data_IF_640884900814
#
_entry.id   IF_640884900814
#
_cell.length_a   1.000
_cell.length_b   1.000
_cell.length_c   1.000
_cell.angle_alpha   90.00
_cell.angle_beta   90.00
_cell.angle_gamma   90.00
#
_symmetry.space_group_name_H-M   'P 1'
#
loop_
_entity.id
_entity.type
_entity.pdbx_description
1 polymer ?
#
# COMPACT_ATOMS: atom_id res chain seq x y z
N UNK A 1 -25.82 8.91 8.08
CA UNK A 1 -25.28 10.21 9.53
C UNK A 1 -24.56 10.75 8.67
N UNK A 2 -24.64 12.31 8.56
CA UNK A 2 -23.91 13.26 8.56
C UNK A 2 -22.93 14.28 8.96
N UNK A 3 -21.64 14.12 8.61
CA UNK A 3 -20.96 14.97 9.26
C UNK A 3 -21.19 16.68 9.23
N UNK A 4 -21.21 17.86 10.06
CA UNK A 4 -21.23 19.08 10.04
C UNK A 4 -20.81 19.87 8.13
N UNK A 5 -20.25 18.52 7.31
CA UNK A 5 -19.94 19.17 6.06
C UNK A 5 -20.45 18.25 5.08
N UNK A 6 -21.52 17.66 5.66
CA UNK A 6 -22.29 16.93 4.92
C UNK A 6 -22.16 15.85 4.62
N UNK A 7 -20.96 15.45 4.87
CA UNK A 7 -20.51 14.25 4.36
C UNK A 7 -21.43 12.68 5.12
N UNK A 8 -22.41 11.87 4.17
CA UNK A 8 -23.09 11.08 4.57
C UNK A 8 -22.79 9.59 4.19
N UNK A 9 -22.61 8.38 5.28
CA UNK A 9 -22.98 7.08 5.02
C UNK A 9 -24.55 6.94 4.78
N UNK A 10 -24.85 6.08 3.86
CA UNK A 10 -26.15 5.18 4.05
C UNK A 10 -25.53 3.84 3.96
N UNK A 11 -26.35 2.99 4.37
CA UNK A 11 -25.89 1.42 4.81
C UNK A 11 -27.45 0.98 4.83
N UNK A 12 -27.72 0.01 3.18
CA UNK A 12 -28.70 -0.69 2.66
C UNK A 12 -29.21 -1.42 3.01
N UNK A 13 -29.53 -2.34 3.96
CA UNK A 13 -30.37 -3.82 4.16
C UNK A 13 -31.39 -4.37 3.08
N UNK A 14 -30.69 -4.99 2.35
CA UNK A 14 -31.48 -5.22 1.29
C UNK A 14 -32.77 -6.04 1.96
N UNK A 15 -32.65 -6.97 3.06
CA UNK A 15 -34.00 -7.85 3.74
C UNK A 15 -34.69 -7.20 4.19
N UNK A 16 -34.64 -6.08 4.33
CA UNK A 16 -36.08 -4.95 5.34
C UNK A 16 -36.61 -4.19 4.12
N UNK A 17 -38.16 -3.81 4.48
CA UNK A 17 -38.87 -2.86 4.06
C UNK A 17 -37.72 -1.42 3.51
N UNK A 18 -37.65 -0.97 2.51
CA UNK A 18 -36.54 0.23 2.61
C UNK A 18 -37.10 1.14 2.67
N UNK A 19 -38.74 1.80 3.36
CA UNK A 19 -39.54 2.50 3.52
C UNK A 19 -39.08 2.39 4.96
N UNK A 20 -38.65 1.84 6.11
CA UNK A 20 -38.51 1.50 7.11
C UNK A 20 -37.36 2.59 7.67
N UNK A 21 -37.40 3.60 8.50
CA UNK A 21 -36.48 4.23 9.05
C UNK A 21 -35.66 3.27 10.25
N UNK A 22 -34.81 2.58 9.81
CA UNK A 22 -34.48 2.04 11.21
C UNK A 22 -32.67 2.63 11.36
N UNK A 23 -33.21 3.52 12.43
CA UNK A 23 -32.12 4.15 13.30
C UNK A 23 -31.59 2.82 14.00
N UNK A 24 -30.37 2.02 13.47
CA UNK A 24 -29.39 1.46 14.29
C UNK A 24 -28.31 2.63 14.66
N UNK A 25 -27.79 2.31 16.63
CA UNK A 25 -27.59 2.80 17.23
C UNK A 25 -25.73 2.38 17.27
N UNK A 26 -25.53 3.20 15.82
CA UNK A 26 -23.91 2.89 15.67
C UNK A 26 -22.63 3.81 16.58
N UNK A 27 -23.15 4.04 17.95
CA UNK A 27 -22.62 4.79 18.90
C UNK A 27 -21.31 3.87 19.49
N UNK A 28 -21.30 2.77 19.43
CA UNK A 28 -20.61 1.66 19.72
C UNK A 28 -19.60 1.35 19.00
N UNK A 29 -19.59 1.85 17.56
CA UNK A 29 -18.59 1.83 16.60
C UNK A 29 -17.36 2.53 16.69
N UNK A 30 -16.38 2.33 16.61
CA UNK A 30 -15.09 2.97 16.50
C UNK A 30 -15.11 3.11 14.56
N UNK A 31 -15.41 4.68 14.33
CA UNK A 31 -15.08 4.61 12.69
C UNK A 31 -13.84 5.67 12.69
N UNK A 32 -13.02 4.87 11.80
CA UNK A 32 -11.79 5.52 11.54
C UNK A 32 -12.47 6.47 9.77
N UNK A 33 -12.45 7.95 9.74
CA UNK A 33 -12.88 8.69 8.71
C UNK A 33 -11.14 8.61 8.05
N UNK A 34 -11.15 7.88 6.63
CA UNK A 34 -10.00 7.97 6.14
C UNK A 34 -9.88 9.34 4.88
N UNK A 35 -9.21 9.93 4.94
CA UNK A 35 -9.74 11.20 4.00
C UNK A 35 -9.54 10.77 2.60
N UNK A 36 -10.23 11.09 1.63
CA UNK A 36 -10.27 10.35 0.70
C UNK A 36 -9.22 11.33 -0.71
N UNK A 37 -8.71 12.03 -0.24
CA UNK A 37 -7.74 12.89 -1.35
C UNK A 37 -6.21 12.19 -0.42
N UNK A 38 -5.98 10.99 -0.58
CA UNK A 38 -4.81 10.78 -0.87
C UNK A 38 -4.15 10.37 -2.31
N UNK A 39 -3.10 11.50 -2.44
CA UNK A 39 -2.44 11.39 -3.46
C UNK A 39 -1.84 10.30 -3.67
N UNK A 40 -2.05 9.15 -2.90
CA UNK A 40 -1.55 8.13 -3.06
C UNK A 40 -2.14 6.82 -4.36
N UNK A 41 -2.08 6.60 -5.18
CA UNK A 41 -2.42 5.57 -5.83
C UNK A 41 -2.29 4.23 -5.53
N UNK A 42 -3.14 2.70 -5.56
CA UNK A 42 -3.46 1.88 -5.41
C UNK A 42 -1.94 1.11 -6.26
N UNK A 43 -1.51 -0.07 -5.86
CA UNK A 43 -0.09 -0.47 -6.51
C UNK A 43 -1.16 -1.39 -7.55
N UNK A 44 -0.91 -0.83 -8.84
CA UNK A 44 -1.79 -1.33 -10.09
C UNK A 44 -0.95 -3.23 -10.26
N UNK A 45 -1.83 -3.65 -11.00
CA UNK A 45 -1.65 -5.13 -11.80
C UNK A 45 -2.02 -6.09 -10.21
N UNK A 46 -2.52 -5.54 -9.05
CA UNK A 46 -2.60 -6.46 -8.40
C UNK A 46 -3.84 -6.58 -8.05
N UNK A 47 -4.58 -7.77 -7.27
CA UNK A 47 -6.26 -7.76 -6.99
C UNK A 47 -6.07 -8.26 -5.77
N UNK A 48 -6.86 -7.88 -4.77
CA UNK A 48 -7.16 -8.30 -3.36
C UNK A 48 -8.08 -9.07 -3.07
N UNK A 49 -8.80 -9.94 -2.95
CA UNK A 49 -9.90 -10.30 -1.91
C UNK A 49 -10.08 -10.36 -0.65
N UNK A 50 -10.68 -9.92 0.19
CA UNK A 50 -10.99 -9.76 1.61
C UNK A 50 -12.05 -10.26 1.90
N UNK A 51 -12.54 -10.68 1.56
CA UNK A 51 -14.00 -11.19 2.17
C UNK A 51 -14.29 -12.62 1.12
N UNK A 52 -15.47 -13.11 1.48
CA UNK A 52 -15.93 -14.30 1.05
C UNK A 52 -16.27 -14.04 -0.70
N UNK A 53 -15.48 -14.63 -1.88
CA UNK A 53 -16.66 -14.06 -3.04
C UNK A 53 -16.63 -15.11 -4.22
N UNK A 54 -17.22 -15.33 -4.81
CA UNK A 54 -17.65 -16.40 -5.88
C UNK A 54 -17.33 -15.79 -7.09
N UNK A 55 -16.56 -16.56 -8.04
CA UNK A 55 -15.95 -15.98 -9.15
C UNK A 55 -16.66 -17.11 -11.06
N UNK A 56 -16.62 -16.25 -11.66
CA UNK A 56 -17.30 -16.87 -12.60
C UNK A 56 -17.06 -15.67 -13.84
N UNK A 57 -16.45 -16.45 -14.95
CA UNK A 57 -15.98 -15.89 -16.37
C UNK A 57 -15.11 -14.25 -15.63
N UNK A 58 -14.50 -14.54 -15.46
CA UNK A 58 -13.53 -13.30 -14.69
C UNK A 58 -12.20 -13.25 -14.76
N UNK A 59 -11.50 -12.35 -15.81
CA UNK A 59 -9.87 -12.01 -16.07
C UNK A 59 -9.08 -10.90 -15.20
N UNK A 60 -8.47 -11.90 -14.56
CA UNK A 60 -7.12 -10.46 -13.53
C UNK A 60 -6.07 -10.33 -14.07
N UNK A 61 -5.87 -9.22 -14.59
CA UNK A 61 -4.75 -8.96 -14.85
C UNK A 61 -3.60 -8.23 -13.81
N UNK A 62 -2.55 -9.36 -13.33
CA UNK A 62 -1.86 -9.65 -12.70
C UNK A 62 -1.94 -10.45 -11.67
N UNK A 63 -1.13 -10.02 -10.33
CA UNK A 63 -1.23 -11.03 -9.33
C UNK A 63 -2.73 -10.94 -8.61
N UNK A 64 -2.93 -12.00 -7.55
CA UNK A 64 -4.13 -12.28 -6.82
C UNK A 64 -3.82 -12.67 -5.46
N UNK A 65 -4.24 -11.87 -4.77
CA UNK A 65 -3.60 -12.04 -3.41
C UNK A 65 -5.22 -12.51 -2.81
N UNK A 66 -5.58 -13.75 -1.82
CA UNK A 66 -6.60 -13.86 -0.76
C UNK A 66 -6.28 -13.70 0.11
N UNK A 67 -6.81 -12.56 1.42
CA UNK A 67 -6.46 -12.00 2.59
C UNK A 67 -7.06 -13.27 3.41
N UNK A 68 -6.90 -13.18 4.39
CA UNK A 68 -6.90 -13.86 5.83
C UNK A 68 -8.38 -14.17 6.27
N UNK A 69 -8.73 -15.46 6.50
CA UNK A 69 -10.26 -15.75 6.23
C UNK A 69 -11.28 -15.71 5.66
N UNK A 70 -10.79 -14.70 4.11
CA UNK A 70 -11.44 -14.86 2.67
C UNK A 70 -11.24 -15.87 2.46
N UNK A 71 -12.59 -16.63 1.91
CA UNK A 71 -12.52 -17.80 0.92
C UNK A 71 -13.45 -17.16 -0.49
N UNK A 72 -12.18 -17.53 -1.35
CA UNK A 72 -12.54 -17.50 -2.66
C UNK A 72 -12.84 -18.74 -3.49
N UNK A 73 -14.18 -18.77 -4.01
CA UNK A 73 -14.58 -19.65 -4.70
C UNK A 73 -14.79 -19.36 -6.30
N UNK A 74 -14.58 -20.10 -6.81
CA UNK A 74 -14.46 -20.24 -8.45
C UNK A 74 -15.37 -21.55 -9.12
N UNK A 75 -15.89 -20.97 -9.87
CA UNK A 75 -17.29 -21.72 -10.63
C UNK A 75 -17.04 -21.74 -11.75
N UNK A 76 -16.12 -21.78 -12.82
CA UNK A 76 -16.03 -21.63 -13.89
C UNK A 76 -15.16 -20.41 -14.75
N UNK A 77 -14.55 -20.82 -15.52
CA UNK A 77 -14.02 -19.72 -16.76
C UNK A 77 -13.20 -18.52 -15.89
N UNK A 78 -11.94 -18.14 -15.04
CA UNK A 78 -11.47 -17.11 -14.24
C UNK A 78 -10.27 -17.73 -14.52
N UNK A 79 -9.80 -16.41 -15.21
CA UNK A 79 -8.01 -16.00 -15.46
C UNK A 79 -7.53 -15.19 -14.76
N UNK A 80 -5.90 -15.68 -14.06
CA UNK A 80 -5.17 -14.98 -13.72
C UNK A 80 -4.08 -14.66 -14.28
N UNK A 81 -3.54 -14.02 -14.76
CA UNK A 81 -2.10 -13.62 -15.62
C UNK A 81 -1.04 -13.41 -14.63
N UNK A 82 -1.07 -13.25 -13.60
CA UNK A 82 0.12 -13.16 -12.80
C UNK A 82 0.21 -14.31 -11.44
N UNK A 83 0.82 -14.30 -10.23
CA UNK A 83 0.71 -15.69 -9.19
C UNK A 83 -0.54 -15.40 -8.53
N UNK A 84 -1.19 -16.20 -7.92
CA UNK A 84 -1.99 -16.22 -7.06
C UNK A 84 -1.64 -16.84 -5.99
N UNK A 85 -1.54 -15.79 -4.34
CA UNK A 85 -0.82 -16.04 -3.15
C UNK A 85 -2.55 -16.44 -1.93
N UNK A 86 -2.43 -17.53 -1.60
CA UNK A 86 -3.71 -17.93 -0.62
C UNK A 86 -3.50 -17.43 1.24
N UNK A 87 -3.72 -16.77 1.07
CA UNK A 87 -3.27 -16.22 2.43
C UNK A 87 -4.70 -17.33 3.19
N UNK A 88 -5.91 -16.56 2.59
CA UNK A 88 -7.09 -17.14 3.25
C UNK A 88 -7.73 -18.62 2.65
N UNK A 89 -8.27 -18.89 2.28
CA UNK A 89 -8.71 -20.15 1.00
C UNK A 89 -9.34 -19.96 -0.48
N UNK A 90 -8.89 -21.24 -0.84
CA UNK A 90 -9.31 -20.79 -2.47
C UNK A 90 -10.10 -22.35 -2.36
N UNK A 91 -11.22 -22.24 -3.57
CA UNK A 91 -11.95 -23.41 -4.02
C UNK A 91 -11.74 -23.06 -5.24
N UNK A 92 -11.53 -24.23 -6.05
CA UNK A 92 -11.86 -23.98 -7.67
C UNK A 92 -12.80 -25.58 -7.42
N UNK A 93 -14.10 -25.52 -8.32
CA UNK A 93 -15.16 -26.24 -8.73
C UNK A 93 -14.76 -26.60 -10.66
N UNK A 94 -13.27 -26.15 -11.07
CA UNK A 94 -13.30 -26.06 -12.52
C UNK A 94 -13.14 -24.82 -13.10
N UNK A 95 -12.39 -24.75 -14.51
CA UNK A 95 -12.00 -23.37 -15.34
C UNK A 95 -11.16 -22.47 -14.70
N UNK A 96 -10.89 -22.89 -13.64
CA UNK A 96 -9.69 -21.67 -12.98
C UNK A 96 -8.36 -21.83 -13.96
N UNK A 97 -7.89 -20.58 -14.13
CA UNK A 97 -6.65 -20.92 -14.91
C UNK A 97 -5.27 -19.77 -14.77
N UNK A 98 -4.34 -20.73 -13.73
CA UNK A 98 -3.20 -19.38 -13.33
C UNK A 98 -2.13 -19.43 -14.47
N UNK A 99 -1.76 -18.40 -14.99
CA UNK A 99 -0.30 -18.35 -15.33
C UNK A 99 0.99 -18.64 -15.26
N UNK A 100 0.49 -17.55 -13.80
CA UNK A 100 1.65 -17.70 -12.80
C UNK A 100 1.43 -19.06 -11.99
N UNK A 101 2.22 -18.36 -10.60
CA UNK A 101 2.32 -19.88 -9.04
C UNK A 101 1.43 -19.87 -8.28
N UNK A 102 0.70 -20.94 -8.00
CA UNK A 102 -0.18 -21.05 -7.42
C UNK A 102 0.33 -21.41 -5.62
N UNK A 103 0.07 -20.56 -5.25
CA UNK A 103 1.21 -20.24 -4.16
C UNK A 103 -0.10 -20.72 -2.57
N UNK A 104 0.10 -21.79 -1.77
CA UNK A 104 -0.83 -21.76 -0.74
C UNK A 104 0.20 -22.58 0.80
N UNK A 105 -0.64 -22.98 1.30
CA UNK A 105 -0.28 -24.08 3.00
C UNK A 105 -0.32 -25.78 2.31
N UNK A 106 -1.16 -25.51 1.79
CA UNK A 106 -1.92 -27.17 1.39
C UNK A 106 -2.81 -26.92 0.59
N UNK A 107 -3.00 -27.90 -0.58
CA UNK A 107 -3.85 -28.22 -1.30
C UNK A 107 -4.30 -29.67 -1.66
N UNK A 108 -5.77 -29.61 -1.43
CA UNK A 108 -6.54 -31.09 -1.76
C UNK A 108 -7.23 -31.03 -3.22
N UNK A 109 -7.22 -32.55 -3.75
CA UNK A 109 -7.96 -32.49 -4.67
C UNK A 109 -9.62 -32.89 -4.29
N UNK A 110 -9.92 -32.49 -4.42
CA UNK A 110 -11.87 -32.67 -4.22
C UNK A 110 -11.90 -33.15 -2.92
N UNK A 111 -13.39 -33.51 -2.23
CA UNK A 111 -13.72 -32.82 -1.03
C UNK A 111 -14.20 -31.99 -0.34
N UNK A 112 -14.50 -32.05 1.21
CA UNK A 112 -14.68 -30.57 1.46
C UNK A 112 -13.94 -30.58 3.03
N UNK A 113 -12.44 -30.78 2.75
CA UNK A 113 -12.08 -30.50 4.13
C UNK A 113 -12.36 -29.11 4.64
N UNK A 114 -11.64 -28.99 6.23
CA UNK A 114 -11.98 -27.55 6.89
C UNK A 114 -11.01 -26.74 6.24
N UNK A 115 -11.34 -25.23 5.73
CA UNK A 115 -10.68 -24.39 5.41
C UNK A 115 -9.90 -23.87 6.52
N UNK A 116 -8.68 -23.59 6.45
CA UNK A 116 -8.19 -22.69 7.58
C UNK A 116 -7.48 -21.69 6.50
N UNK A 117 -6.42 -20.46 6.93
CA UNK A 117 -5.83 -20.07 6.17
C UNK A 117 -4.21 -20.67 5.42
N UNK A 118 -4.45 -20.47 4.09
CA UNK A 118 -3.95 -20.80 3.20
C UNK A 118 -4.20 -22.90 2.25
N UNK A 119 -5.28 -22.90 2.94
CA UNK A 119 -6.49 -24.21 2.12
C UNK A 119 -6.54 -23.74 0.62
N UNK A 120 -5.98 -24.74 -0.18
CA UNK A 120 -6.60 -24.91 -1.59
C UNK A 120 -7.15 -26.04 -1.47
N UNK A 121 -8.63 -25.71 -2.17
CA UNK A 121 -9.12 -27.19 -2.81
C UNK A 121 -9.41 -27.18 -4.36
N UNK A 122 -9.12 -28.43 -5.01
CA UNK A 122 -9.38 -28.12 -6.64
C UNK A 122 -9.98 -29.27 -6.98
N UNK A 123 -11.18 -29.12 -7.67
CA UNK A 123 -11.94 -29.78 -8.20
C UNK A 123 -12.18 -29.79 -9.77
N UNK A 124 -12.83 -30.56 -10.66
CA UNK A 124 -12.25 -29.94 -12.08
C UNK A 124 -11.46 -29.77 -12.49
N UNK A 125 -11.72 -29.88 -14.04
CA UNK A 125 -10.44 -29.53 -14.88
C UNK A 125 -10.21 -27.99 -14.60
N UNK A 126 -8.75 -27.54 -14.33
CA UNK A 126 -7.89 -26.27 -13.73
C UNK A 126 -6.78 -26.28 -14.48
N UNK A 127 -6.38 -25.20 -15.38
CA UNK A 127 -4.82 -24.76 -15.93
C UNK A 127 -4.45 -23.78 -14.72
N UNK A 128 -2.98 -24.84 -14.51
CA UNK A 128 -2.11 -24.34 -13.00
C UNK A 128 -0.78 -24.43 -13.34
N UNK A 129 -0.19 -23.72 -14.53
CA UNK A 129 0.97 -23.15 -14.85
C UNK A 129 1.90 -24.15 -13.31
N UNK A 130 2.15 -23.52 -11.93
CA UNK A 130 2.72 -23.90 -11.39
C UNK A 130 2.45 -24.16 -9.55
N UNK A 131 2.78 -25.03 -8.82
CA UNK A 131 1.74 -24.79 -7.26
C UNK A 131 3.27 -24.58 -6.31
N UNK A 132 3.20 -24.21 -5.50
CA UNK A 132 4.04 -24.31 -4.16
C UNK A 132 3.38 -24.45 -2.62
N UNK A 133 3.28 -25.37 -2.22
CA UNK A 133 2.59 -25.74 -1.06
C UNK A 133 3.89 -25.34 0.35
N UNK A 134 3.41 -24.54 0.93
CA UNK A 134 4.90 -23.96 2.26
C UNK A 134 3.85 -23.27 3.19
N UNK A 135 4.56 -23.44 4.21
CA UNK A 135 4.04 -22.92 5.64
C UNK A 135 3.86 -21.06 5.24
N UNK A 136 4.59 -20.81 4.63
CA UNK A 136 4.94 -19.58 4.14
C UNK A 136 4.27 -19.16 2.60
N UNK A 137 3.03 -18.89 2.39
CA UNK A 137 2.81 -19.19 1.02
C UNK A 137 2.84 -17.62 0.50
N UNK A 138 3.47 -16.60 1.18
CA UNK A 138 3.85 -15.27 0.39
C UNK A 138 5.23 -15.20 1.17
N UNK A 139 6.02 -14.88 0.40
CA UNK A 139 7.88 -14.53 0.88
C UNK A 139 8.14 -12.96 0.12
N UNK A 140 7.19 -12.46 -0.18
CA UNK A 140 7.77 -11.20 -0.47
C UNK A 140 6.39 -10.63 -0.27
N UNK A 141 6.09 -9.14 -0.01
CA UNK A 141 5.18 -8.52 0.14
C UNK A 141 5.09 -7.22 -0.80
N UNK A 142 4.79 -6.99 -1.84
CA UNK A 142 4.61 -5.88 -2.66
C UNK A 142 4.34 -4.23 -1.93
N UNK A 143 4.87 -3.35 -1.95
CA UNK A 143 5.47 -2.24 -1.19
C UNK A 143 5.88 -0.82 -2.16
N UNK A 144 5.51 -0.12 -2.49
CA UNK A 144 5.51 0.91 -3.29
C UNK A 144 5.82 2.56 -2.24
N UNK A 145 7.15 3.16 -2.39
CA UNK A 145 6.91 4.32 -1.11
C UNK A 145 7.37 5.24 -2.38
N UNK A 146 5.96 6.36 -2.20
CA UNK A 146 5.89 7.45 -3.35
C UNK A 146 6.36 8.87 -3.06
N UNK A 147 7.64 8.81 -1.63
CA UNK A 147 8.29 10.06 -1.23
C UNK A 147 9.02 10.26 -2.46
N UNK A 148 9.64 11.27 -2.67
CA UNK A 148 10.81 11.02 -4.27
C UNK A 148 11.46 11.05 -3.02
N UNK A 149 12.05 11.34 -2.05
CA UNK A 149 13.23 11.20 -1.58
C UNK A 149 12.78 10.97 -0.28
N UNK A 150 13.28 9.86 1.14
CA UNK A 150 12.91 9.27 1.87
C UNK A 150 13.88 10.40 3.21
N UNK A 151 13.50 11.37 3.79
CA UNK A 151 14.44 12.50 4.15
C UNK A 151 13.69 12.61 5.88
N UNK A 152 14.92 12.75 7.26
CA UNK A 152 14.61 13.01 8.51
C UNK A 152 14.86 14.42 8.69
N UNK A 153 13.58 14.84 9.11
CA UNK A 153 13.71 16.39 9.45
C UNK A 153 13.92 16.22 10.90
N UNK A 154 14.97 16.67 12.08
CA UNK A 154 14.93 16.46 13.66
C UNK A 154 14.75 15.03 14.13
N UNK A 155 14.75 13.83 13.48
CA UNK A 155 14.93 12.52 13.41
C UNK A 155 13.58 11.90 13.52
N UNK A 156 12.84 12.89 12.89
CA UNK A 156 11.11 12.37 11.98
C UNK A 156 11.31 12.43 10.73
N UNK A 157 10.48 11.20 10.48
CA UNK A 157 10.31 11.09 8.98
C UNK A 157 8.88 10.91 8.23
N UNK A 158 8.59 11.88 7.61
CA UNK A 158 7.00 11.56 6.55
C UNK A 158 7.68 10.41 5.45
N UNK A 159 6.22 9.98 5.61
CA UNK A 159 6.33 8.49 4.66
C UNK A 159 5.03 8.42 4.18
N UNK A 160 4.73 8.08 2.47
CA UNK A 160 3.40 7.94 2.12
C UNK A 160 4.44 7.00 0.89
N UNK A 161 2.67 6.04 0.68
CA UNK A 161 2.90 5.00 -0.27
C UNK A 161 2.27 3.70 -0.31
N UNK A 162 2.41 2.96 -0.38
CA UNK A 162 0.89 1.95 -1.17
C UNK A 162 1.62 0.52 -1.15
N UNK A 163 0.74 -0.82 -0.71
CA UNK A 163 1.23 -1.51 -0.18
C UNK A 163 -0.30 -2.90 -0.33
N UNK A 164 -0.94 -4.08 -0.19
CA UNK A 164 -1.57 -5.10 -0.53
C UNK A 164 -2.40 -4.77 1.08
N UNK A 165 -3.69 -4.65 1.31
CA UNK A 165 -4.36 -4.66 2.52
C UNK A 165 -4.62 -6.37 3.36
N UNK A 166 -3.77 -6.98 3.36
CA UNK A 166 -3.98 -8.50 3.94
C UNK A 166 -3.22 -9.10 4.64
N UNK A 167 -2.38 -8.12 4.88
CA UNK A 167 -1.41 -8.11 5.77
C UNK A 167 -0.85 -7.47 7.14
N UNK A 168 -0.82 -7.40 8.04
CA UNK A 168 -0.43 -6.23 9.28
C UNK A 168 1.11 -5.41 8.99
N UNK A 169 0.89 -3.90 8.61
CA UNK A 169 2.25 -3.74 8.48
C UNK A 169 2.72 -3.04 9.49
N UNK A 170 3.81 -2.65 9.37
CA UNK A 170 4.82 -2.13 10.73
C UNK A 170 5.69 -1.05 10.32
N UNK A 171 6.03 -0.14 10.74
CA UNK A 171 7.29 1.05 10.37
C UNK A 171 8.13 1.38 11.76
N UNK A 172 9.30 1.11 11.89
CA UNK A 172 9.65 1.29 13.16
C UNK A 172 9.02 0.18 14.21
N UNK A 173 8.50 -0.32 14.32
CA UNK A 173 7.59 -1.32 15.19
C UNK A 173 6.21 -0.53 15.40
N UNK A 174 6.01 0.34 14.83
CA UNK A 174 4.42 1.07 14.82
C UNK A 174 3.77 0.62 14.06
N UNK A 175 2.24 0.09 14.30
CA UNK A 175 0.75 -0.35 13.37
C UNK A 175 1.14 0.74 12.44
N UNK A 176 1.04 0.35 11.23
CA UNK A 176 0.20 1.27 9.82
C UNK A 176 -0.69 0.82 9.70
N UNK A 177 -1.93 1.92 9.87
CA UNK A 177 -3.24 2.08 9.22
C UNK A 177 -3.49 1.91 7.96
N UNK A 178 -3.89 1.18 6.80
CA UNK A 178 -3.63 1.31 5.39
C UNK A 178 -5.10 1.58 5.45
N UNK A 179 -5.56 2.32 4.07
CA UNK A 179 -7.43 2.21 3.76
C UNK A 179 -7.20 0.91 3.09
N UNK A 180 -8.73 1.28 2.40
CA UNK A 180 -9.10 -0.18 1.82
C UNK A 180 -8.18 -0.44 0.52
N UNK A 181 -7.63 0.43 -0.04
CA UNK A 181 -6.81 0.17 -1.25
C UNK A 181 -5.29 0.01 -1.06
N UNK A 182 -4.60 -0.29 0.53
CA UNK A 182 -3.83 -0.74 1.15
C UNK A 182 -2.90 0.81 0.81
N UNK A 183 -3.16 1.96 1.11
CA UNK A 183 -2.79 3.52 0.80
C UNK A 183 -2.30 3.26 2.27
N UNK A 184 -1.05 4.40 2.44
CA UNK A 184 -0.43 4.98 3.87
C UNK A 184 -0.44 6.38 3.64
N UNK A 185 -0.62 7.37 4.76
CA UNK A 185 0.51 8.74 4.38
C UNK A 185 0.55 9.18 5.94
N UNK A 186 1.65 8.41 6.37
CA UNK A 186 1.99 8.86 8.16
C UNK A 186 3.59 9.84 7.81
N UNK A 187 2.95 10.75 9.19
CA UNK A 187 3.58 11.87 9.47
C UNK A 187 4.72 11.47 10.84
N UNK A 188 5.75 12.18 10.16
CA UNK A 188 6.06 12.61 12.30
C UNK A 188 6.62 11.26 13.16
N UNK A 189 6.70 10.25 11.60
CA UNK A 189 7.74 9.11 12.57
C UNK A 189 8.68 9.19 13.15
N UNK A 190 9.27 9.05 14.57
CA UNK A 190 10.34 9.28 15.17
C UNK A 190 11.21 8.20 14.84
N UNK A 191 12.24 8.48 13.66
CA UNK A 191 13.78 7.34 13.62
C UNK A 191 14.90 7.80 14.44
N UNK A 192 14.95 9.16 14.82
CA UNK A 192 15.76 9.32 15.46
C UNK A 192 17.35 9.74 14.42
N UNK A 193 18.68 8.96 14.51
CA UNK A 193 19.61 9.50 14.02
C UNK A 193 19.70 8.00 12.81
N UNK A 194 18.71 8.03 12.67
CA UNK A 194 18.46 6.04 11.79
C UNK A 194 19.03 6.37 10.31
N UNK A 195 20.11 5.58 9.39
CA UNK A 195 20.08 5.74 7.91
C UNK A 195 18.96 5.06 7.00
N UNK A 196 18.51 3.90 7.73
CA UNK A 196 17.31 2.94 7.36
C UNK A 196 16.33 3.22 8.19
N UNK A 197 15.77 2.92 7.47
CA UNK A 197 14.00 2.65 8.02
C UNK A 197 13.76 0.91 7.85
N UNK A 198 12.90 0.19 8.47
CA UNK A 198 12.66 -1.14 9.00
C UNK A 198 11.02 -1.17 8.47
N UNK A 199 10.40 -1.49 7.56
CA UNK A 199 9.11 -2.04 7.35
C UNK A 199 8.78 -3.53 7.65
N UNK A 200 8.17 -4.08 8.42
CA UNK A 200 7.66 -5.43 8.84
C UNK A 200 6.39 -5.97 8.32
N UNK A 201 6.03 -7.16 7.96
CA UNK A 201 4.70 -7.58 7.23
C UNK A 201 4.85 -8.73 8.40
N UNK A 202 3.79 -8.87 8.97
CA UNK A 202 3.45 -9.87 9.65
C UNK A 202 2.58 -9.94 8.99
N UNK A 203 2.63 -12.16 9.04
CA UNK A 203 1.50 -12.73 8.09
C UNK A 203 0.58 -13.65 9.13
N UNK A 204 -0.37 -14.06 8.45
CA UNK A 204 -1.65 -14.51 9.34
C UNK A 204 -0.64 -16.01 9.93
N UNK A 205 0.47 -16.41 9.24
CA UNK A 205 1.01 -17.89 9.10
C UNK A 205 2.54 -17.93 10.31
N UNK A 206 2.30 -16.07 10.82
CA UNK A 206 3.43 -16.23 12.15
C UNK A 206 5.00 -15.52 11.24
N UNK A 207 5.39 -16.07 10.23
CA UNK A 207 6.33 -15.52 9.45
C UNK A 207 6.23 -13.37 9.19
N UNK A 208 7.90 -13.19 9.48
CA UNK A 208 7.52 -11.88 9.68
C UNK A 208 8.45 -11.57 8.03
N UNK A 209 8.15 -10.71 7.25
CA UNK A 209 8.70 -10.35 5.76
C UNK A 209 9.04 -8.61 6.40
N UNK A 210 10.78 -8.37 5.90
CA UNK A 210 11.21 -7.68 6.56
C UNK A 210 11.77 -6.50 5.21
N UNK A 211 11.53 -5.14 5.05
CA UNK A 211 12.27 -4.38 4.16
C UNK A 211 12.35 -3.58 4.71
N UNK A 212 14.46 -3.41 4.01
CA UNK A 212 14.66 -1.55 4.27
C UNK A 212 14.76 -0.49 3.35
N UNK A 213 14.25 0.32 3.77
CA UNK A 213 14.41 1.35 2.95
C UNK A 213 15.98 2.44 4.00
N UNK A 214 16.24 2.79 2.73
CA UNK A 214 17.31 3.74 2.82
C UNK A 214 17.01 5.20 3.09
N UNK A 215 17.22 6.42 4.28
CA UNK A 215 16.64 7.29 4.35
C UNK A 215 18.14 8.22 4.13
N UNK A 216 17.77 8.86 3.00
CA UNK A 216 18.93 10.26 2.37
C UNK A 216 19.64 11.46 3.66
N UNK A 217 20.47 11.03 3.67
CA UNK A 217 21.16 12.07 4.36
C UNK A 217 21.13 13.47 3.50
N UNK A 218 20.16 13.79 1.98
CA UNK A 218 20.04 15.08 1.62
C UNK A 218 18.66 15.19 1.97
N UNK A 219 18.95 16.32 2.46
CA UNK A 219 18.24 17.54 2.82
C UNK A 219 18.09 18.44 1.80
N UNK A 220 16.64 17.99 1.24
CA UNK A 220 16.53 18.75 -0.33
C UNK A 220 17.25 20.42 -0.04
N UNK A 221 17.13 20.99 0.88
CA UNK A 221 17.52 22.06 1.04
C UNK A 221 19.67 22.38 1.27
N UNK A 222 20.59 20.84 1.19
CA UNK A 222 21.44 20.47 1.02
C UNK A 222 21.84 20.58 -0.39
N UNK A 223 21.68 21.47 -1.20
CA UNK A 223 22.02 20.67 -2.85
C UNK A 223 23.27 20.33 -3.21
N UNK A 224 24.48 20.76 -2.73
CA UNK A 224 25.19 20.31 -2.80
C UNK A 224 25.89 19.26 -2.07
N UNK A 225 25.65 18.87 -1.58
CA UNK A 225 25.47 17.21 -0.58
C UNK A 225 26.94 17.23 0.03
N UNK A 226 27.57 18.13 0.45
CA UNK A 226 28.86 18.64 2.22
C UNK A 226 28.15 18.49 3.16
N UNK A 227 26.64 18.40 3.47
CA UNK A 227 26.38 17.99 5.08
C UNK A 227 26.17 19.50 5.93
N UNK A 228 26.40 20.79 4.80
CA UNK A 228 26.02 22.05 5.52
C UNK A 228 24.55 22.47 4.50
N UNK A 229 23.50 23.31 5.51
CA UNK A 229 22.92 23.84 4.30
C UNK A 229 23.46 25.26 4.77
N UNK A 230 24.33 26.13 3.64
CA UNK A 230 25.04 27.27 3.58
C UNK A 230 24.56 28.10 2.84
N UNK A 231 25.44 29.24 2.14
CA UNK A 231 25.18 30.01 1.13
C UNK A 231 25.49 29.26 -0.05
N UNK A 232 25.87 28.41 -0.37
CA UNK A 232 26.68 27.34 -1.21
C UNK A 232 25.57 26.63 -2.14
N UNK A 233 24.29 26.11 -1.10
CA UNK A 233 23.11 25.60 -1.41
C UNK A 233 22.31 26.69 -1.96
N UNK A 234 22.60 28.11 -1.55
CA UNK A 234 21.13 28.99 -1.91
C UNK A 234 21.64 29.42 -3.96
N UNK A 235 23.35 29.40 -3.44
CA UNK A 235 24.32 30.00 -4.64
C UNK A 235 23.46 29.04 -5.87
N UNK A 236 23.37 27.47 -5.39
CA UNK A 236 23.23 26.55 -6.36
C UNK A 236 21.59 26.73 -7.22
N UNK A 237 20.40 27.51 -6.02
CA UNK A 237 19.46 27.37 -6.74
C UNK A 237 19.45 28.52 -7.76
N UNK A 238 19.87 29.87 -7.17
CA UNK A 238 19.71 31.11 -7.84
C UNK A 238 20.76 31.12 -9.64
N UNK A 239 21.64 29.92 -9.33
CA UNK A 239 22.40 29.71 -10.73
C UNK A 239 21.34 28.98 -11.92
N UNK A 240 19.69 28.58 -10.80
CA UNK A 240 18.81 27.99 -11.85
C UNK A 240 17.62 28.91 -11.89
N UNK A 241 17.59 29.90 -11.62
CA UNK A 241 16.43 31.28 -10.92
C UNK A 241 16.39 31.00 -12.57
N UNK A 242 14.42 30.92 -12.63
CA UNK A 242 13.73 31.08 -13.42
C UNK A 242 13.88 30.27 -14.59
N UNK A 243 14.04 28.91 -14.27
CA UNK A 243 14.05 27.76 -15.30
C UNK A 243 12.88 27.13 -14.52
N UNK A 244 12.18 26.40 -15.73
CA UNK A 244 10.94 25.36 -14.90
C UNK A 244 11.59 24.11 -14.52
N UNK A 245 10.97 23.24 -13.56
CA UNK A 245 11.39 22.21 -13.22
C UNK A 245 10.28 21.03 -13.20
N UNK A 246 9.72 20.75 -13.97
CA UNK A 246 8.88 20.03 -14.25
C UNK A 246 9.15 18.01 -13.98
N UNK A 247 8.17 17.01 -13.78
CA UNK A 247 8.67 16.18 -12.98
C UNK A 247 9.44 14.99 -14.07
N UNK A 248 10.77 15.05 -13.54
CA UNK A 248 11.38 14.07 -14.21
C UNK A 248 12.91 14.97 -15.09
N UNK A 249 12.55 16.27 -14.70
CA UNK A 249 13.95 16.98 -15.16
C UNK A 249 15.20 16.91 -13.70
N UNK A 250 16.28 17.06 -14.53
CA UNK A 250 17.28 17.50 -12.88
C UNK A 250 17.12 18.61 -12.63
N UNK A 251 16.64 19.49 -13.35
CA UNK A 251 16.45 20.88 -12.56
C UNK A 251 15.49 20.71 -11.26
N UNK A 252 14.56 19.26 -11.06
CA UNK A 252 13.74 19.40 -9.74
C UNK A 252 14.28 19.42 -8.44
N UNK A 253 15.49 19.46 -8.22
CA UNK A 253 16.33 19.49 -7.12
C UNK A 253 16.20 21.08 -6.46
N UNK A 254 15.99 21.60 -7.54
CA UNK A 254 16.02 22.96 -7.03
C UNK A 254 14.98 23.78 -6.76
N UNK A 255 13.67 23.51 -6.89
CA UNK A 255 12.88 23.45 -6.97
C UNK A 255 11.59 23.27 -5.50
N UNK A 256 12.13 23.91 -4.59
CA UNK A 256 11.61 23.84 -3.30
C UNK A 256 10.30 23.41 -2.78
N UNK A 257 9.04 24.35 -3.67
CA UNK A 257 8.25 24.25 -3.42
C UNK A 257 7.50 23.52 -3.93
N UNK A 258 7.56 22.75 -5.21
CA UNK A 258 7.44 21.65 -6.11
C UNK A 258 6.66 21.90 -7.15
N UNK A 259 6.65 23.82 -7.26
CA UNK A 259 5.39 24.57 -8.09
C UNK A 259 6.14 24.59 -9.81
N UNK A 260 6.43 23.75 -10.22
CA UNK A 260 7.37 23.62 -11.69
C UNK A 260 8.12 24.76 -11.40
N UNK A 261 8.25 25.78 -10.97
CA UNK A 261 9.44 27.10 -11.93
C UNK A 261 10.34 27.03 -10.21
N UNK A 262 11.50 27.29 -10.56
CA UNK A 262 12.83 27.94 -9.65
C UNK A 262 12.73 29.21 -9.43
N UNK A 263 12.20 29.66 -8.20
CA UNK A 263 12.17 30.99 -8.31
C UNK A 263 12.76 31.95 -6.89
N UNK A 264 12.03 33.48 -6.63
CA UNK A 264 12.11 33.18 -5.16
C UNK A 264 11.53 32.86 -4.01
N UNK A 265 10.59 31.66 -4.45
CA UNK A 265 9.68 31.18 -2.97
C UNK A 265 10.67 30.07 -3.08
N UNK A 266 11.75 29.20 -3.58
CA UNK A 266 13.00 29.02 -3.44
C UNK A 266 14.10 28.67 -3.11
N UNK A 267 14.36 30.08 -2.83
CA UNK A 267 15.68 30.76 -2.77
C UNK A 267 14.69 30.99 -1.28
N UNK A 268 13.75 31.23 -0.88
CA UNK A 268 13.63 31.85 0.56
C UNK A 268 12.86 30.73 1.35
N UNK A 269 12.73 29.54 0.59
CA UNK A 269 12.35 28.12 1.23
C UNK A 269 14.17 28.12 1.86
N UNK A 270 15.16 27.60 1.14
CA UNK A 270 16.42 27.14 1.46
C UNK A 270 16.88 28.04 2.24
N UNK A 271 16.46 29.40 2.53
CA UNK A 271 17.42 30.74 2.89
C UNK A 271 16.59 30.37 4.81
N UNK A 272 15.68 29.89 4.74
CA UNK A 272 15.03 30.05 6.21
C UNK A 272 15.95 28.84 7.17
N UNK A 273 16.33 27.80 6.51
CA UNK A 273 17.63 26.92 6.74
C UNK A 273 19.06 27.46 7.09
N UNK A 274 19.11 27.93 5.95
CA UNK A 274 20.85 28.68 6.54
C UNK A 274 21.17 29.90 7.50
N UNK A 275 19.75 30.43 8.23
CA UNK A 275 19.56 31.39 9.17
C UNK A 275 19.76 30.71 10.70
N UNK A 276 19.83 29.66 10.86
CA UNK A 276 19.29 28.75 12.04
C UNK A 276 20.75 28.07 12.69
N UNK A 277 21.71 29.00 12.65
CA UNK A 277 23.17 29.08 13.07
C UNK A 277 23.29 29.55 14.20
#
# INVERSE_FOLDING_TARGET
LDDEQNNGIRIYNINENPDADIKEDLSAGNFIVINKESSVKPIDGITVVTKNENWTNKYINGDLYIGPQAVLTVNGNVTVSGSVYVLGSLKSYGGLNIKGTLNGTNMSWGGNPTLYNGTIVISGSNSIVSSIMTDSPVKEIPIRIDNETLVAKNGKLNIKGATINVVDMYIEGQKVVLDYNGCFDLKDIFIGSKEKIKVEFKTIFGNTIVREFNISDYVKEDINKDGEIDILDLSQIALKYNETSYLGSENRRYDMNDDEIIDIYDLVICSIKTSRR
#
